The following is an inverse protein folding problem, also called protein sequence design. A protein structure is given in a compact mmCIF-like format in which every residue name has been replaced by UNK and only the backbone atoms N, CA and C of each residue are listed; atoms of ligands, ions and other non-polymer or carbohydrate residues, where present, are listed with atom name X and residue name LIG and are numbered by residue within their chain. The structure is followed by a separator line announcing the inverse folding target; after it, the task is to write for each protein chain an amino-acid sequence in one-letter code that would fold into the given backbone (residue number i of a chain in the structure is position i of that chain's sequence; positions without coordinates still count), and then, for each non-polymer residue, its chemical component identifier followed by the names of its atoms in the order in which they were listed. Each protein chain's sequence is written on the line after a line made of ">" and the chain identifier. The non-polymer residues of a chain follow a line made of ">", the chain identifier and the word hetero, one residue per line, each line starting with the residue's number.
data_IF_087819138149
#
_entry.id   IF_087819138149
#
_cell.length_a   1.000
_cell.length_b   1.000
_cell.length_c   1.000
_cell.angle_alpha   90.00
_cell.angle_beta   90.00
_cell.angle_gamma   90.00
#
_symmetry.space_group_name_H-M   'P 1'
#
loop_
_entity.id
_entity.type
_entity.pdbx_description
1 polymer ?
#
# COMPACT_ATOMS: atom_id res chain seq x y z
N UNK A 1 11.65 58.64 0.89
CA UNK A 1 10.66 57.89 0.25
C UNK A 1 11.00 56.65 -0.48
N UNK A 2 12.26 56.73 -1.51
CA UNK A 2 12.44 55.96 -1.71
C UNK A 2 12.88 54.33 -1.19
N UNK A 3 13.39 54.78 0.07
CA UNK A 3 13.65 53.55 1.23
C UNK A 3 12.60 52.81 1.31
N UNK A 4 11.48 53.43 1.96
CA UNK A 4 10.39 52.76 2.34
C UNK A 4 9.50 51.56 1.61
N UNK A 5 9.57 51.93 0.10
CA UNK A 5 9.10 51.28 -1.24
C UNK A 5 10.02 49.79 -1.34
N UNK A 6 11.17 50.29 -0.82
CA UNK A 6 12.20 49.47 -1.04
C UNK A 6 11.77 48.23 0.18
N UNK A 7 11.94 48.54 0.96
CA UNK A 7 11.29 47.33 2.69
C UNK A 7 10.39 47.24 2.15
N UNK A 8 8.80 47.41 1.61
CA UNK A 8 7.81 46.96 1.88
C UNK A 8 7.69 46.14 0.67
N UNK A 9 8.55 46.08 -0.39
CA UNK A 9 8.69 45.35 -1.55
C UNK A 9 9.57 43.97 -0.81
N UNK A 10 10.31 44.03 -0.22
CA UNK A 10 10.88 42.92 0.57
C UNK A 10 10.45 42.32 1.36
N UNK A 11 9.39 42.85 2.10
CA UNK A 11 8.34 42.27 3.11
C UNK A 11 7.73 41.98 2.41
N UNK A 12 7.24 41.78 1.46
CA UNK A 12 5.56 41.31 0.19
C UNK A 12 6.77 39.91 -0.20
N UNK A 13 7.98 39.98 -1.02
CA UNK A 13 8.81 39.00 -1.32
C UNK A 13 8.85 37.74 -0.08
N UNK A 14 9.15 37.99 0.78
CA UNK A 14 9.33 37.05 1.97
C UNK A 14 8.14 36.51 2.16
N UNK A 15 7.13 37.13 2.76
CA UNK A 15 5.69 36.69 2.22
C UNK A 15 4.89 35.91 1.89
N UNK A 16 5.44 36.33 0.63
CA UNK A 16 4.85 35.49 -0.51
C UNK A 16 5.68 34.19 -0.69
N UNK A 17 7.64 33.91 -0.63
CA UNK A 17 8.09 33.27 -0.17
C UNK A 17 7.91 32.00 0.91
N UNK A 18 7.41 32.67 1.68
CA UNK A 18 7.06 31.85 2.95
C UNK A 18 5.53 31.15 2.66
N UNK A 19 4.34 31.90 1.97
CA UNK A 19 3.13 31.08 2.03
C UNK A 19 3.58 30.20 0.34
N UNK A 20 4.56 30.39 -0.29
CA UNK A 20 5.05 29.03 -1.18
C UNK A 20 5.45 28.21 -0.42
N UNK A 21 6.32 28.26 0.24
CA UNK A 21 6.72 27.67 1.04
C UNK A 21 5.80 26.25 1.86
N UNK A 22 5.15 26.88 2.42
CA UNK A 22 4.04 26.37 2.61
C UNK A 22 3.47 25.56 2.15
N UNK A 23 2.76 26.03 0.76
CA UNK A 23 1.84 25.47 0.07
C UNK A 23 2.51 23.99 -0.21
N UNK A 24 3.78 24.29 -0.89
CA UNK A 24 5.07 23.38 -1.37
C UNK A 24 4.60 22.65 -0.37
N UNK A 25 5.00 22.62 1.07
CA UNK A 25 4.68 21.43 1.92
C UNK A 25 3.30 20.66 2.16
N UNK A 26 2.20 21.23 2.07
CA UNK A 26 1.31 20.91 2.08
C UNK A 26 0.59 20.09 0.58
N UNK A 27 1.54 19.95 -0.50
CA UNK A 27 1.12 18.92 -1.60
C UNK A 27 2.26 18.00 -1.36
N UNK A 28 3.16 18.44 -0.77
CA UNK A 28 4.19 17.40 -0.59
C UNK A 28 3.41 15.82 0.51
N UNK A 29 2.88 16.70 1.15
CA UNK A 29 2.37 15.50 1.90
C UNK A 29 0.66 15.64 1.70
N UNK A 30 0.09 15.99 0.88
CA UNK A 30 -1.18 15.23 -0.04
C UNK A 30 -0.62 14.54 -1.16
N UNK A 31 0.65 14.72 -1.92
CA UNK A 31 0.95 13.64 -2.75
C UNK A 31 1.42 12.36 -1.93
N UNK A 32 1.87 12.36 -0.67
CA UNK A 32 2.43 11.18 -0.04
C UNK A 32 1.11 10.62 0.84
N UNK A 33 0.25 11.08 1.06
CA UNK A 33 -0.84 10.12 1.16
C UNK A 33 -1.76 9.52 0.05
N UNK A 34 -1.34 9.79 -1.07
CA UNK A 34 -2.73 9.70 -2.32
C UNK A 34 -1.31 8.36 -2.31
N UNK A 35 0.07 8.62 -2.46
CA UNK A 35 0.41 7.42 -2.85
C UNK A 35 0.12 5.77 -1.93
N UNK A 36 0.12 6.45 -0.49
CA UNK A 36 0.05 5.37 0.27
C UNK A 36 -1.48 4.80 0.47
N UNK A 37 -2.39 5.58 0.18
CA UNK A 37 -3.84 5.21 -0.07
C UNK A 37 -3.62 4.11 -1.34
N UNK A 38 -3.04 4.91 -2.41
CA UNK A 38 -3.04 4.09 -3.75
C UNK A 38 -2.36 2.41 -3.75
N UNK A 39 -1.36 2.53 -3.10
CA UNK A 39 -0.85 1.43 -2.45
C UNK A 39 -1.33 0.19 -2.00
N UNK A 40 -1.96 1.27 -0.48
CA UNK A 40 -3.13 0.29 0.69
C UNK A 40 -4.64 -0.41 -0.11
N UNK A 41 -4.57 0.46 -1.58
CA UNK A 41 -5.98 -0.62 -2.43
C UNK A 41 -5.53 -1.48 -2.92
N UNK A 42 -3.97 -0.95 -3.63
CA UNK A 42 -4.04 -2.59 -4.49
C UNK A 42 -3.48 -3.41 -3.56
N UNK A 43 -2.66 -3.53 -2.10
CA UNK A 43 -2.76 -4.26 -1.33
C UNK A 43 -4.11 -5.26 -0.70
N UNK A 44 -4.43 -4.54 -0.69
CA UNK A 44 -6.06 -5.17 -0.18
C UNK A 44 -6.88 -5.70 -1.21
N UNK A 45 -6.71 -5.50 -2.73
CA UNK A 45 -7.03 -6.31 -3.77
C UNK A 45 -6.06 -7.55 -3.77
N UNK A 46 -5.09 -7.67 -3.66
CA UNK A 46 -4.10 -8.78 -3.89
C UNK A 46 -4.42 -9.30 -2.70
N UNK A 47 -4.32 -9.42 -1.82
CA UNK A 47 -4.34 -9.97 0.06
C UNK A 47 -5.93 -10.61 -0.29
N UNK A 48 -6.96 -10.14 -1.04
CA UNK A 48 -8.25 -10.68 -1.06
C UNK A 48 -8.30 -11.84 -2.32
N UNK A 49 -7.27 -11.63 -2.89
CA UNK A 49 -7.90 -12.64 -4.61
C UNK A 49 -6.86 -13.56 -3.71
N UNK A 50 -5.22 -13.20 -2.69
CA UNK A 50 -4.79 -15.04 -2.26
C UNK A 50 -5.64 -15.47 -1.52
N UNK A 51 -6.70 -15.06 -0.64
CA UNK A 51 -7.07 -15.68 0.34
C UNK A 51 -8.50 -16.40 -0.80
N UNK A 52 -9.44 -15.67 -2.10
CA UNK A 52 -9.69 -16.77 -2.84
C UNK A 52 -8.55 -17.75 -3.36
N UNK A 53 -7.69 -17.69 -3.50
CA UNK A 53 -7.20 -18.53 -4.69
C UNK A 53 -6.78 -19.90 -3.62
N UNK A 54 -6.48 -19.66 -2.47
CA UNK A 54 -6.44 -20.58 -1.22
C UNK A 54 -7.44 -20.96 -1.16
N UNK A 55 -8.65 -20.76 -0.40
CA UNK A 55 -9.95 -21.35 -0.66
C UNK A 55 -9.93 -22.20 -1.62
N UNK A 56 -9.80 -22.17 -3.07
CA UNK A 56 -10.34 -22.78 -3.81
C UNK A 56 -9.47 -23.79 -4.08
N UNK A 57 -8.18 -24.14 -4.02
CA UNK A 57 -6.75 -25.18 -3.57
C UNK A 57 -7.34 -25.95 -2.44
N UNK A 58 -7.81 -25.11 -0.96
CA UNK A 58 -8.25 -25.68 0.09
C UNK A 58 -9.36 -26.82 0.01
N UNK A 59 -10.38 -26.35 -1.03
CA UNK A 59 -11.13 -27.10 -1.29
C UNK A 59 -11.15 -28.72 -2.57
N UNK A 60 -10.03 -28.04 -2.87
CA UNK A 60 -9.70 -29.40 -3.61
C UNK A 60 -9.26 -30.26 -3.16
N UNK A 61 -8.00 -30.07 -1.95
CA UNK A 61 -7.74 -30.69 -1.08
C UNK A 61 -8.80 -31.70 -0.22
N UNK A 62 -9.53 -30.56 0.34
CA UNK A 62 -10.72 -31.09 1.10
C UNK A 62 -11.69 -32.44 0.81
N UNK A 63 -11.86 -32.27 -0.74
CA UNK A 63 -12.74 -33.10 -1.45
C UNK A 63 -11.74 -34.16 -2.14
N UNK A 64 -10.48 -34.30 -1.86
CA UNK A 64 -9.50 -35.44 -2.30
C UNK A 64 -9.55 -36.66 -2.75
N UNK A 65 -9.79 -37.41 -3.47
CA UNK A 65 -10.04 -38.82 -3.54
C UNK A 65 -8.90 -39.21 -3.85
N UNK A 66 -8.67 -40.02 -2.21
CA UNK A 66 -7.18 -41.05 -1.86
C UNK A 66 -7.22 -41.81 -3.46
N UNK A 67 -7.86 -41.77 -4.39
CA UNK A 67 -7.42 -42.92 -5.64
C UNK A 67 -6.71 -42.09 -6.43
N UNK A 68 -6.13 -40.72 -6.39
CA UNK A 68 -5.79 -39.58 -7.56
C UNK A 68 -4.22 -40.09 -7.00
N UNK A 69 -3.65 -39.45 -8.24
CA UNK A 69 -2.34 -39.30 -7.76
C UNK A 69 -1.33 -38.99 -6.66
N UNK A 70 -0.99 -39.11 -6.14
CA UNK A 70 -0.18 -38.45 -4.48
C UNK A 70 0.99 -37.77 -4.80
N UNK A 71 1.05 -37.26 -6.44
CA UNK A 71 2.01 -36.44 -6.61
C UNK A 71 1.63 -34.83 -6.83
N UNK A 72 0.36 -35.52 -7.14
CA UNK A 72 -0.84 -33.98 -7.35
C UNK A 72 -0.79 -33.07 -6.16
N UNK A 73 -1.87 -34.26 -5.36
CA UNK A 73 -1.92 -33.50 -4.17
C UNK A 73 -0.78 -33.21 -3.28
N UNK A 74 0.21 -33.40 -3.33
CA UNK A 74 1.44 -32.88 -2.92
C UNK A 74 1.48 -31.38 -3.04
N UNK A 75 1.65 -31.56 -4.25
CA UNK A 75 2.04 -30.36 -5.27
C UNK A 75 0.55 -29.29 -4.81
N UNK A 76 -0.25 -29.42 -4.60
CA UNK A 76 -1.52 -28.19 -3.95
C UNK A 76 -0.95 -28.41 -2.26
N UNK A 77 -1.08 -28.84 -1.63
CA UNK A 77 -0.07 -28.88 -0.49
C UNK A 77 0.87 -28.02 -0.36
N UNK A 78 2.00 -28.06 -1.11
CA UNK A 78 3.13 -27.06 -1.23
C UNK A 78 2.62 -25.27 -1.87
N UNK A 79 1.89 -25.48 -3.07
CA UNK A 79 1.53 -24.51 -3.63
C UNK A 79 0.44 -23.93 -2.30
N UNK A 80 -0.29 -23.70 -1.57
CA UNK A 80 -1.29 -23.35 -0.55
C UNK A 80 -0.02 -23.02 0.24
N UNK A 81 0.88 -23.64 0.75
CA UNK A 81 1.70 -23.30 1.60
C UNK A 81 2.59 -21.65 1.09
N UNK A 82 2.85 -21.87 -0.02
CA UNK A 82 3.65 -20.96 -0.55
C UNK A 82 2.50 -19.78 -0.58
N UNK A 83 1.40 -19.59 -1.00
CA UNK A 83 0.00 -18.83 -1.27
C UNK A 83 0.03 -18.06 0.28
N UNK A 84 0.07 -19.13 1.48
CA UNK A 84 -0.24 -18.43 2.89
C UNK A 84 0.86 -17.73 2.98
N UNK A 85 2.06 -18.13 2.60
CA UNK A 85 3.31 -17.36 3.13
C UNK A 85 3.37 -15.88 2.35
N UNK A 86 3.25 -15.64 1.38
CA UNK A 86 2.63 -14.53 0.64
C UNK A 86 1.78 -13.67 1.65
N UNK A 87 0.67 -14.47 1.42
CA UNK A 87 -0.66 -13.91 2.31
C UNK A 87 -0.39 -13.01 3.48
N UNK A 88 0.80 -14.09 4.69
CA UNK A 88 0.87 -13.13 5.77
C UNK A 88 1.82 -12.45 5.53
N UNK A 89 2.83 -11.87 4.63
CA UNK A 89 3.69 -11.05 4.70
C UNK A 89 3.19 -9.62 3.96
N UNK A 90 2.03 -9.88 3.29
CA UNK A 90 1.38 -8.89 2.92
C UNK A 90 0.22 -8.44 3.38
N UNK A 91 -0.56 -9.08 4.45
CA UNK A 91 -1.02 -8.90 5.67
C UNK A 91 -0.40 -7.90 6.56
N UNK A 92 0.60 -8.14 6.74
CA UNK A 92 1.37 -7.62 7.63
C UNK A 92 2.45 -5.75 7.07
N UNK A 93 1.99 -6.22 5.90
CA UNK A 93 2.54 -4.42 5.50
C UNK A 93 1.38 -3.99 4.76
N UNK A 94 0.32 -4.20 5.29
CA UNK A 94 -1.02 -3.63 5.35
C UNK A 94 -0.91 -3.12 6.14
N UNK A 95 -0.93 -3.62 7.12
CA UNK A 95 -0.90 -3.70 8.78
C UNK A 95 0.12 -2.57 9.22
N UNK A 96 1.18 -2.50 8.57
CA UNK A 96 1.89 -1.48 8.71
C UNK A 96 1.77 -0.48 8.14
N UNK A 97 1.12 -0.11 6.92
CA UNK A 97 0.84 1.25 6.10
C UNK A 97 -0.29 1.49 7.24
N UNK A 98 -1.23 0.83 7.90
CA UNK A 98 -2.59 1.07 8.53
C UNK A 98 -1.92 1.97 10.43
N UNK A 99 -0.45 1.42 10.48
CA UNK A 99 -0.66 1.74 11.47
C UNK A 99 0.11 3.51 11.58
N UNK A 100 0.50 4.48 10.41
CA UNK A 100 1.06 5.90 10.14
C UNK A 100 -0.38 6.22 10.05
N UNK A 101 -1.43 6.42 10.40
CA UNK A 101 -2.50 7.16 11.20
C UNK A 101 -3.05 7.17 12.51
#
# INVERSE_FOLDING_TARGET
>A
MLGAISLFNLLKSNQNDSNLNYEIEELKEKVNYLERDKKRSELKKEVKNLKYNISKIDREIDNWDCGVEAPYFQNLCEEVAQLELKLFKLEHELEHLDSYY
#
